data_IF_812107740254
#
_entry.id   IF_812107740254
#
_cell.length_a   1.000
_cell.length_b   1.000
_cell.length_c   1.000
_cell.angle_alpha   90.00
_cell.angle_beta   90.00
_cell.angle_gamma   90.00
#
_symmetry.space_group_name_H-M   'P 1'
#
loop_
_entity.id
_entity.type
_entity.pdbx_description
1 polymer ?
#
# COMPACT_ATOMS: atom_id res chain seq x y z
N UNK A 1 -30.15 5.18 -5.46
CA UNK A 1 -30.72 5.67 -7.11
C UNK A 1 -31.36 6.13 -7.80
N UNK A 2 -32.85 6.50 -6.67
CA UNK A 2 -34.21 7.58 -7.15
C UNK A 2 -33.70 8.98 -6.89
N UNK A 3 -32.95 9.46 -5.83
CA UNK A 3 -32.92 10.52 -5.59
C UNK A 3 -31.87 11.63 -6.26
N UNK A 4 -30.79 11.19 -6.65
CA UNK A 4 -29.86 11.10 -7.65
C UNK A 4 -30.30 12.15 -8.52
N UNK A 5 -31.25 11.36 -9.95
CA UNK A 5 -31.87 11.42 -11.00
C UNK A 5 -32.96 12.21 -10.80
N UNK A 6 -33.68 12.27 -9.84
CA UNK A 6 -34.41 13.64 -9.34
C UNK A 6 -33.82 14.97 -9.60
N UNK A 7 -32.95 14.96 -8.38
CA UNK A 7 -31.65 16.48 -8.33
C UNK A 7 -31.21 16.60 -9.50
N UNK A 8 -30.40 15.44 -10.56
CA UNK A 8 -30.18 16.46 -12.03
C UNK A 8 -31.31 16.67 -12.69
N UNK A 9 -32.51 15.76 -12.57
CA UNK A 9 -33.51 16.55 -13.63
C UNK A 9 -33.90 18.34 -13.25
N UNK A 10 -33.54 18.73 -12.58
CA UNK A 10 -33.80 20.14 -11.41
C UNK A 10 -32.80 20.87 -11.89
N UNK A 11 -31.48 20.63 -12.58
CA UNK A 11 -29.88 21.14 -12.68
C UNK A 11 -30.18 22.69 -12.70
N UNK A 12 -30.23 23.29 -13.92
CA UNK A 12 -30.92 24.62 -14.06
C UNK A 12 -31.56 25.29 -13.20
N UNK A 13 -32.02 25.07 -12.10
CA UNK A 13 -33.18 26.08 -11.49
C UNK A 13 -31.99 25.89 -10.17
N UNK A 14 -31.57 24.93 -10.13
CA UNK A 14 -30.32 24.60 -8.29
C UNK A 14 -29.51 25.19 -8.94
N UNK A 15 -28.43 25.18 -9.51
CA UNK A 15 -26.83 25.82 -9.89
C UNK A 15 -26.62 26.85 -8.73
N UNK A 16 -27.56 27.64 -8.16
CA UNK A 16 -27.33 28.71 -7.64
C UNK A 16 -27.88 29.02 -6.32
N UNK A 17 -28.12 27.58 -5.97
CA UNK A 17 -28.45 27.36 -4.11
C UNK A 17 -27.86 26.60 -3.76
N UNK A 18 -27.55 27.33 -3.09
CA UNK A 18 -26.05 26.49 -2.11
C UNK A 18 -26.81 25.14 -1.14
N UNK A 19 -28.14 25.56 -1.35
CA UNK A 19 -29.05 24.22 -0.45
C UNK A 19 -29.12 23.14 -1.20
N UNK A 20 -29.37 23.25 -2.43
CA UNK A 20 -29.49 22.27 -3.55
C UNK A 20 -27.91 22.09 -3.83
N UNK A 21 -27.17 22.28 -4.50
CA UNK A 21 -25.27 21.78 -3.24
C UNK A 21 -25.19 21.05 -2.23
N UNK A 22 -25.60 21.12 -0.96
CA UNK A 22 -25.57 20.53 0.01
C UNK A 22 -25.94 19.52 -0.07
N UNK A 23 -27.26 19.15 -0.87
CA UNK A 23 -28.61 18.04 -0.68
C UNK A 23 -27.86 17.25 -1.14
N UNK A 24 -27.38 17.53 -3.19
CA UNK A 24 -26.75 16.64 -4.03
C UNK A 24 -25.39 15.92 -2.96
N UNK A 25 -24.39 17.09 -2.19
CA UNK A 25 -22.89 16.49 -2.03
C UNK A 25 -23.83 15.47 -0.51
N UNK A 26 -24.66 15.78 -0.01
CA UNK A 26 -25.26 14.82 1.10
C UNK A 26 -25.82 13.32 0.56
N UNK A 27 -26.59 13.35 -0.63
CA UNK A 27 -26.31 12.03 -1.13
C UNK A 27 -25.32 11.41 -1.48
N UNK A 28 -24.23 12.15 -2.72
CA UNK A 28 -23.32 11.15 -2.93
C UNK A 28 -22.32 10.85 -2.07
N UNK A 29 -22.48 11.53 -0.78
CA UNK A 29 -21.92 10.91 0.83
C UNK A 29 -22.77 9.59 0.55
N UNK A 30 -23.78 9.76 1.34
CA UNK A 30 -24.36 8.31 1.83
C UNK A 30 -23.97 7.33 0.95
N UNK A 31 -24.14 7.61 -0.27
CA UNK A 31 -24.22 6.67 -1.55
C UNK A 31 -22.04 6.23 -1.81
N UNK A 32 -21.63 6.24 -0.86
CA UNK A 32 -19.88 6.43 -0.69
C UNK A 32 -18.98 7.36 -1.99
N UNK A 33 -19.79 7.88 -2.86
CA UNK A 33 -19.37 8.41 -4.21
C UNK A 33 -18.69 9.96 -3.45
N UNK A 34 -17.43 10.11 -2.56
CA UNK A 34 -16.76 10.78 -1.74
C UNK A 34 -16.52 11.57 -2.73
N UNK A 35 -16.17 11.46 -4.34
CA UNK A 35 -15.51 12.43 -4.93
C UNK A 35 -16.46 13.44 -5.85
N UNK A 36 -17.58 12.76 -5.82
CA UNK A 36 -18.63 13.51 -6.13
C UNK A 36 -19.57 14.58 -5.22
N UNK A 37 -19.24 14.12 -4.03
CA UNK A 37 -19.63 14.33 -2.90
C UNK A 37 -18.86 15.99 -1.84
N UNK A 38 -17.55 16.16 -2.29
CA UNK A 38 -16.62 16.72 -2.87
C UNK A 38 -16.99 18.12 -3.94
N UNK A 39 -17.01 17.40 -4.67
CA UNK A 39 -17.00 18.61 -5.68
C UNK A 39 -18.66 19.90 -5.34
N UNK A 40 -19.84 18.64 -5.00
CA UNK A 40 -20.87 19.53 -4.44
C UNK A 40 -20.67 19.67 -2.93
N UNK A 41 -20.44 19.51 -1.95
CA UNK A 41 -20.26 20.33 -1.17
C UNK A 41 -18.85 21.85 -1.08
N UNK A 42 -17.68 21.77 -1.97
CA UNK A 42 -17.24 22.73 -2.73
C UNK A 42 -18.47 23.72 -3.06
N UNK A 43 -18.94 23.55 -4.15
CA UNK A 43 -20.15 24.89 -4.28
C UNK A 43 -21.03 25.33 -3.82
N UNK A 44 -21.82 24.50 -2.45
CA UNK A 44 -22.37 24.73 -1.74
C UNK A 44 -21.50 25.65 -1.00
N UNK A 45 -20.10 25.33 -0.11
CA UNK A 45 -19.55 26.22 0.47
C UNK A 45 -19.04 27.83 -0.28
N UNK A 46 -18.78 27.43 -1.49
CA UNK A 46 -18.41 28.61 -2.64
C UNK A 46 -19.32 29.66 -1.92
N UNK A 47 -21.08 29.23 -2.57
CA UNK A 47 -22.15 29.85 -2.93
C UNK A 47 -22.48 30.38 -1.26
N UNK A 48 -22.17 29.74 -0.32
CA UNK A 48 -22.50 29.89 1.31
C UNK A 48 -21.58 29.75 2.24
N UNK A 49 -19.98 30.94 2.35
CA UNK A 49 -19.33 30.05 3.32
C UNK A 49 -19.52 30.05 4.39
N UNK A 50 -20.82 30.65 5.04
CA UNK A 50 -21.01 30.77 6.69
C UNK A 50 -21.50 29.45 6.97
N UNK A 51 -22.32 28.56 6.13
CA UNK A 51 -22.26 27.05 6.45
C UNK A 51 -21.84 26.27 6.99
N UNK A 52 -21.48 26.35 8.09
CA UNK A 52 -20.52 25.37 8.72
C UNK A 52 -21.27 23.93 8.15
N UNK A 53 -22.13 23.51 7.94
CA UNK A 53 -22.55 21.95 8.21
C UNK A 53 -21.95 21.87 6.32
N UNK A 54 -22.23 22.51 5.56
CA UNK A 54 -21.60 22.42 4.14
C UNK A 54 -19.77 22.43 4.23
N UNK A 55 -19.24 23.15 5.16
CA UNK A 55 -17.63 22.64 5.44
C UNK A 55 -17.24 21.18 6.33
N UNK A 56 -18.29 21.18 7.01
CA UNK A 56 -18.17 19.54 8.07
C UNK A 56 -18.28 18.86 7.09
N UNK A 57 -19.19 18.87 6.57
CA UNK A 57 -19.72 17.75 5.38
C UNK A 57 -17.98 17.50 4.21
N UNK A 58 -17.79 18.69 3.61
CA UNK A 58 -16.82 18.44 2.82
C UNK A 58 -15.41 17.56 3.36
N UNK A 59 -15.19 18.32 4.55
CA UNK A 59 -13.94 17.80 5.22
C UNK A 59 -14.00 16.35 5.76
N UNK A 60 -15.23 15.76 6.43
CA UNK A 60 -15.83 14.59 6.12
C UNK A 60 -15.78 13.56 5.07
N UNK A 61 -15.90 14.56 4.09
CA UNK A 61 -15.63 13.70 2.61
C UNK A 61 -14.64 13.48 1.97
N UNK A 62 -13.58 14.62 1.98
CA UNK A 62 -12.20 14.56 1.93
C UNK A 62 -11.64 13.18 2.97
N UNK A 63 -12.17 13.33 3.98
CA UNK A 63 -11.53 12.10 5.14
C UNK A 63 -11.67 10.52 4.58
N UNK A 64 -13.09 10.32 4.16
CA UNK A 64 -13.40 9.36 3.38
C UNK A 64 -13.14 8.82 2.39
N UNK A 65 -13.17 10.08 1.42
CA UNK A 65 -12.22 9.56 -0.32
C UNK A 65 -11.34 9.42 0.55
N UNK A 66 -10.45 9.71 1.02
CA UNK A 66 -8.78 9.57 1.66
C UNK A 66 -8.95 8.23 2.36
N UNK A 67 -9.46 7.81 2.59
CA UNK A 67 -9.93 6.48 3.71
C UNK A 67 -10.52 4.91 2.45
N UNK A 68 -11.15 5.75 1.78
CA UNK A 68 -11.89 4.95 0.69
C UNK A 68 -10.57 4.61 -0.33
N UNK A 69 -10.12 5.50 -0.33
CA UNK A 69 -8.36 5.82 -1.44
C UNK A 69 -7.56 4.66 -0.31
N UNK A 70 -8.09 4.31 0.85
CA UNK A 70 -6.61 3.75 1.65
C UNK A 70 -6.96 2.19 1.47
N UNK A 71 -8.72 1.85 1.54
CA UNK A 71 -9.03 0.66 0.85
C UNK A 71 -8.85 0.06 -0.24
N UNK A 72 -8.01 0.67 -1.44
CA UNK A 72 -7.58 0.48 -2.85
C UNK A 72 -6.51 0.69 -2.58
N UNK A 73 -5.55 0.01 -2.54
CA UNK A 73 -4.11 0.04 -2.64
C UNK A 73 -3.68 1.31 -3.30
N UNK A 74 -3.31 2.05 -2.33
CA UNK A 74 -2.55 3.66 -2.90
C UNK A 74 -1.07 3.03 -3.22
N UNK A 75 -0.49 2.31 -4.35
CA UNK A 75 0.64 2.30 -4.82
C UNK A 75 0.54 4.61 -5.16
N UNK A 76 1.32 4.47 -4.70
CA UNK A 76 2.10 5.94 -4.39
C UNK A 76 2.62 5.66 -5.79
N UNK A 77 2.51 6.56 -6.77
CA UNK A 77 2.93 6.59 -8.37
C UNK A 77 4.97 6.65 -8.58
N UNK A 78 5.28 4.94 -7.99
CA UNK A 78 6.81 4.78 -8.54
C UNK A 78 6.98 5.49 -9.59
N UNK A 79 6.49 5.97 -10.29
CA UNK A 79 6.61 6.56 -11.56
C UNK A 79 7.41 8.10 -11.84
N UNK A 80 7.42 9.03 -10.71
CA UNK A 80 7.80 10.19 -10.66
C UNK A 80 9.61 10.31 -9.90
N UNK A 81 9.64 8.98 -9.40
CA UNK A 81 11.09 8.28 -8.69
C UNK A 81 12.38 7.61 -9.55
N UNK A 82 13.18 8.65 -10.17
CA UNK A 82 13.87 7.34 -11.22
C UNK A 82 14.91 6.23 -10.33
N UNK A 83 15.47 6.87 -9.22
CA UNK A 83 15.88 5.98 -8.76
C UNK A 83 15.05 4.69 -7.90
N UNK A 84 14.00 4.77 -7.21
CA UNK A 84 12.86 3.65 -7.16
C UNK A 84 12.82 2.71 -8.67
N UNK A 85 12.14 3.52 -9.26
CA UNK A 85 12.11 2.84 -10.81
C UNK A 85 13.20 1.57 -11.16
N UNK A 86 14.74 2.11 -11.13
CA UNK A 86 16.07 1.41 -11.50
C UNK A 86 15.76 0.24 -10.81
N UNK A 87 15.64 0.27 -8.93
CA UNK A 87 15.76 -0.34 -8.06
C UNK A 87 14.86 -2.02 -8.16
N UNK A 88 13.75 -1.17 -8.63
CA UNK A 88 12.28 -2.06 -9.06
C UNK A 88 12.64 -2.92 -9.73
N UNK A 89 13.26 -2.65 -10.87
CA UNK A 89 13.58 -3.43 -12.45
C UNK A 89 14.70 -4.42 -11.61
N UNK A 90 15.52 -4.40 -10.71
CA UNK A 90 16.91 -4.88 -10.82
C UNK A 90 16.30 -5.57 -9.36
N UNK A 91 15.19 -5.54 -8.91
CA UNK A 91 14.96 -6.54 -7.71
C UNK A 91 13.67 -7.25 -8.14
N UNK A 92 13.19 -7.57 -9.19
CA UNK A 92 12.11 -8.35 -9.63
C UNK A 92 12.41 -9.97 -9.39
N UNK A 93 11.82 -10.83 -8.50
CA UNK A 93 10.44 -10.54 -8.57
C UNK A 93 9.89 -9.58 -7.38
N UNK A 94 10.37 -9.42 -6.67
CA UNK A 94 10.11 -8.26 -4.77
C UNK A 94 9.56 -6.97 -5.70
N UNK A 95 8.35 -6.21 -5.14
CA UNK A 95 8.30 -5.03 -5.11
C UNK A 95 8.33 -3.94 -4.18
N UNK A 96 8.28 -3.04 -4.59
CA UNK A 96 8.44 -1.86 -3.35
C UNK A 96 6.91 -0.84 -3.29
N UNK A 97 6.71 -1.03 -2.66
CA UNK A 97 5.35 -0.25 -2.22
C UNK A 97 5.59 0.96 -0.96
N UNK A 98 5.06 2.17 -1.35
CA UNK A 98 4.92 3.19 -0.04
C UNK A 98 3.70 3.23 0.28
N UNK A 99 3.80 3.68 1.66
CA UNK A 99 2.44 4.13 2.36
C UNK A 99 2.48 4.98 3.03
N UNK A 100 0.75 5.52 3.19
CA UNK A 100 1.04 7.04 3.61
C UNK A 100 1.44 7.36 4.99
N UNK A 101 1.53 6.44 5.33
CA UNK A 101 2.65 6.93 6.87
C UNK A 101 3.82 7.07 6.61
N UNK A 102 4.50 7.07 5.42
CA UNK A 102 6.14 7.21 5.19
C UNK A 102 6.74 5.95 5.34
N UNK A 103 6.41 4.80 5.69
CA UNK A 103 6.88 3.53 5.01
C UNK A 103 6.97 2.87 3.97
N UNK A 104 7.52 1.85 3.72
CA UNK A 104 7.81 1.18 2.74
C UNK A 104 8.02 0.15 2.89
N UNK A 105 7.41 -0.98 2.15
CA UNK A 105 7.47 -2.44 2.05
C UNK A 105 8.25 -2.73 0.47
N UNK A 106 8.82 -3.72 1.15
CA UNK A 106 9.52 -4.90 0.09
C UNK A 106 8.75 -5.89 -0.01
N UNK A 107 7.73 -6.29 -1.05
CA UNK A 107 7.11 -7.36 -0.84
C UNK A 107 7.31 -8.75 -2.17
N UNK A 108 7.21 -9.79 -1.44
CA UNK A 108 7.12 -11.25 -2.83
C UNK A 108 5.83 -11.74 -2.80
N UNK A 109 5.30 -11.66 -3.72
CA UNK A 109 4.05 -12.51 -3.68
C UNK A 109 4.45 -13.85 -4.26
N UNK A 110 4.28 -14.71 -3.14
CA UNK A 110 5.37 -15.90 -3.24
C UNK A 110 4.34 -17.11 -3.69
N UNK A 111 5.37 -18.13 -5.09
CA UNK A 111 4.69 -18.86 -5.82
C UNK A 111 6.28 -19.29 -6.08
N UNK A 112 6.52 -20.04 -7.45
CA UNK A 112 7.71 -20.57 -8.16
C UNK A 112 8.43 -20.18 -7.81
N UNK A 113 8.93 -18.77 -7.32
CA UNK A 113 10.23 -18.05 -7.31
C UNK A 113 11.10 -18.86 -6.15
N UNK A 114 12.47 -19.44 -6.55
CA UNK A 114 13.42 -20.33 -5.61
C UNK A 114 12.45 -21.14 -5.05
N UNK A 115 11.71 -21.93 -5.50
CA UNK A 115 10.96 -22.94 -4.75
C UNK A 115 11.54 -24.32 -4.36
N UNK A 116 12.53 -24.92 -5.34
CA UNK A 116 13.37 -25.92 -5.01
C UNK A 116 14.01 -25.35 -4.15
N UNK A 117 14.94 -24.28 -3.54
CA UNK A 117 15.39 -24.29 -2.42
C UNK A 117 14.39 -24.81 -1.19
N UNK A 118 13.49 -23.95 -0.67
CA UNK A 118 12.51 -24.31 -0.11
C UNK A 118 12.06 -25.92 0.06
N UNK A 119 12.11 -26.71 -1.25
CA UNK A 119 11.83 -28.09 -0.90
C UNK A 119 13.01 -29.10 -0.47
N UNK A 120 14.22 -28.32 -0.57
CA UNK A 120 15.20 -29.52 0.47
C UNK A 120 15.17 -28.72 1.90
N UNK A 121 14.01 -28.78 2.57
CA UNK A 121 14.02 -28.52 3.49
C UNK A 121 12.58 -28.73 3.92
N UNK A 122 11.63 -29.51 3.20
CA UNK A 122 10.12 -29.67 3.28
C UNK A 122 9.84 -30.92 4.46
N UNK A 123 10.80 -31.66 4.68
CA UNK A 123 11.02 -32.57 6.29
C UNK A 123 10.89 -31.76 7.31
N UNK A 124 11.36 -31.06 7.16
CA UNK A 124 11.73 -29.73 8.42
C UNK A 124 10.08 -29.02 8.84
N UNK A 125 9.41 -29.11 8.04
CA UNK A 125 8.08 -28.24 7.97
C UNK A 125 8.30 -27.33 6.76
N UNK A 126 9.15 -26.50 5.57
CA UNK A 126 9.61 -25.85 5.24
C UNK A 126 8.67 -26.33 3.60
N UNK A 127 7.89 -24.68 3.46
CA UNK A 127 6.82 -24.97 2.42
C UNK A 127 7.12 -24.34 1.05
N UNK A 128 7.93 -23.06 1.56
CA UNK A 128 8.45 -21.85 0.76
C UNK A 128 7.10 -20.69 0.84
N UNK A 129 6.46 -20.88 1.35
CA UNK A 129 5.23 -19.80 1.96
C UNK A 129 6.31 -18.17 2.56
N UNK A 130 5.31 -17.46 2.88
CA UNK A 130 6.12 -16.09 2.96
C UNK A 130 6.70 -15.62 4.22
N UNK A 131 6.52 -16.99 5.21
CA UNK A 131 6.88 -17.04 6.71
C UNK A 131 8.15 -17.61 6.58
N UNK A 132 8.12 -18.53 5.21
CA UNK A 132 9.25 -19.12 5.21
C UNK A 132 10.81 -18.27 4.34
N UNK A 133 10.54 -17.51 3.76
CA UNK A 133 10.57 -16.12 2.98
C UNK A 133 11.15 -15.31 4.46
N UNK A 134 10.29 -14.74 5.18
CA UNK A 134 10.53 -14.25 6.51
C UNK A 134 11.89 -14.63 7.07
N UNK A 135 11.84 -16.45 7.54
CA UNK A 135 12.98 -16.73 8.29
C UNK A 135 14.07 -16.22 7.73
N UNK A 136 14.22 -16.98 6.36
CA UNK A 136 15.04 -16.64 5.17
C UNK A 136 15.80 -14.90 5.86
N UNK A 137 15.04 -14.18 5.32
CA UNK A 137 14.94 -12.48 5.04
C UNK A 137 16.17 -12.02 6.85
N UNK A 138 15.22 -12.97 7.77
CA UNK A 138 16.15 -12.72 9.08
C UNK A 138 17.13 -12.99 9.43
N UNK A 139 17.46 -14.34 8.43
CA UNK A 139 18.81 -14.92 9.08
C UNK A 139 19.91 -13.81 8.48
N UNK A 140 19.51 -13.70 6.69
CA UNK A 140 20.03 -12.56 6.04
C UNK A 140 20.56 -11.38 6.14
N UNK A 141 19.14 -10.83 7.44
CA UNK A 141 19.83 -9.59 7.75
C UNK A 141 20.60 -9.43 9.12
N UNK A 142 20.66 -10.44 9.97
CA UNK A 142 21.56 -10.48 10.57
C UNK A 142 22.52 -10.85 10.07
N UNK A 143 22.85 -11.68 9.36
CA UNK A 143 24.17 -12.09 9.40
C UNK A 143 25.50 -10.66 7.94
N UNK A 144 24.40 -10.59 7.54
CA UNK A 144 24.88 -9.68 6.18
C UNK A 144 24.55 -7.88 6.10
N UNK A 145 23.50 -7.64 6.55
CA UNK A 145 22.92 -6.25 6.97
C UNK A 145 22.74 -5.95 8.56
N UNK A 146 23.63 -6.15 9.84
CA UNK A 146 23.16 -6.37 10.74
C UNK A 146 23.05 -4.79 11.76
N UNK A 147 23.28 -3.82 10.80
CA UNK A 147 23.26 -2.72 11.19
C UNK A 147 21.48 -2.26 10.37
N UNK A 148 20.39 -2.54 10.24
CA UNK A 148 19.61 -2.73 9.21
C UNK A 148 18.67 -3.33 10.75
N UNK A 149 19.24 -4.20 11.72
CA UNK A 149 17.99 -5.04 11.97
C UNK A 149 17.36 -4.42 13.42
N UNK A 150 17.53 -2.99 13.60
CA UNK A 150 16.67 -2.19 14.50
C UNK A 150 16.31 -1.47 13.61
N UNK A 151 15.91 -1.67 12.46
CA UNK A 151 15.38 -0.24 10.86
C UNK A 151 14.29 -0.98 10.15
N UNK A 152 14.45 -2.29 9.79
CA UNK A 152 13.70 -3.37 9.44
C UNK A 152 12.82 -4.10 10.22
N UNK A 153 11.56 -4.07 9.80
CA UNK A 153 10.53 -5.15 10.32
C UNK A 153 10.26 -6.08 9.28
N UNK A 154 9.61 -7.08 9.98
CA UNK A 154 9.10 -8.23 8.73
C UNK A 154 7.56 -8.19 9.54
N UNK A 155 6.67 -8.79 8.23
CA UNK A 155 4.87 -8.66 8.38
C UNK A 155 4.85 -10.11 7.64
N UNK A 156 5.57 -10.74 7.44
CA UNK A 156 5.28 -11.75 6.27
C UNK A 156 3.51 -12.95 6.96
N UNK A 157 3.16 -13.25 5.80
CA UNK A 157 1.75 -13.80 5.48
C UNK A 157 1.86 -15.43 4.81
N UNK A 158 1.03 -15.97 4.53
CA UNK A 158 1.54 -17.29 3.82
C UNK A 158 1.30 -17.43 2.24
N UNK A 159 0.76 -16.19 1.81
CA UNK A 159 1.00 -16.08 0.70
C UNK A 159 1.79 -15.31 0.00
N UNK A 160 1.94 -13.97 1.04
CA UNK A 160 2.99 -13.08 0.68
C UNK A 160 4.26 -12.68 1.92
N UNK A 161 5.50 -12.68 1.66
CA UNK A 161 6.72 -11.74 2.26
C UNK A 161 6.56 -10.55 2.37
N UNK A 162 6.69 -10.14 3.54
CA UNK A 162 7.10 -8.14 3.62
C UNK A 162 8.07 -8.14 4.63
N UNK A 163 8.60 -7.02 4.44
CA UNK A 163 9.74 -6.16 4.78
C UNK A 163 9.36 -4.78 4.55
N UNK A 164 9.56 -4.49 6.34
CA UNK A 164 9.31 -2.44 5.98
C UNK A 164 9.83 -1.62 6.67
N UNK A 165 10.06 -0.36 6.40
CA UNK A 165 10.76 0.33 7.23
C UNK A 165 10.07 1.82 6.85
N UNK A 166 10.25 2.66 7.57
CA UNK A 166 10.21 4.15 7.11
C UNK A 166 11.78 5.28 6.66
N UNK A 167 12.72 4.42 6.44
CA UNK A 167 14.25 4.64 6.21
C UNK A 167 14.38 3.92 4.74
N UNK A 168 13.99 4.90 3.46
CA UNK A 168 14.15 4.96 2.25
C UNK A 168 15.05 4.08 1.76
N UNK A 169 16.55 4.68 2.22
CA UNK A 169 17.43 4.01 1.87
C UNK A 169 17.78 2.35 2.40
N UNK A 170 17.69 2.01 3.85
CA UNK A 170 17.23 0.88 4.61
C UNK A 170 16.69 0.02 3.52
N UNK A 171 15.64 0.39 3.20
CA UNK A 171 14.72 -0.99 2.46
C UNK A 171 15.17 -0.72 1.01
N UNK A 172 16.24 0.15 0.10
CA UNK A 172 16.33 -0.11 -1.12
C UNK A 172 17.86 -0.64 -1.28
N UNK A 173 18.81 -0.56 -0.13
CA UNK A 173 19.50 -1.36 0.22
C UNK A 173 19.64 -2.65 0.94
N UNK A 174 18.21 -2.82 1.32
CA UNK A 174 17.95 -4.22 1.62
C UNK A 174 17.51 -5.39 0.80
N UNK A 175 16.65 -4.43 -0.15
CA UNK A 175 16.21 -5.19 -1.80
C UNK A 175 16.95 -5.79 -2.14
N UNK A 176 18.21 -4.52 -2.45
CA UNK A 176 19.26 -5.04 -3.86
C UNK A 176 19.62 -6.46 -3.08
N UNK A 177 20.44 -6.38 -1.82
CA UNK A 177 21.35 -7.30 -1.33
C UNK A 177 20.37 -8.77 -0.86
N UNK A 178 19.36 -8.16 -0.72
CA UNK A 178 18.71 -9.73 -0.22
C UNK A 178 18.46 -10.53 -1.72
N UNK A 179 17.98 -9.49 -2.94
CA UNK A 179 17.93 -10.27 -3.84
C UNK A 179 19.01 -10.85 -4.75
N UNK A 180 19.95 -10.34 -4.68
CA UNK A 180 21.37 -10.64 -4.47
C UNK A 180 22.14 -11.28 -4.46
N UNK A 181 21.08 -11.90 -3.30
CA UNK A 181 21.73 -13.25 -2.03
C UNK A 181 20.82 -14.30 -2.66
N UNK A 182 19.28 -14.20 -3.26
CA UNK A 182 18.39 -15.23 -3.58
C UNK A 182 19.14 -15.53 -4.99
N UNK A 183 19.87 -14.96 -5.54
CA UNK A 183 20.57 -15.32 -7.04
C UNK A 183 21.66 -16.16 -7.24
N UNK A 184 22.68 -16.23 -6.13
CA UNK A 184 23.19 -17.22 -5.81
C UNK A 184 23.00 -18.12 -4.89
N UNK A 185 22.35 -19.40 -5.41
CA UNK A 185 21.76 -20.68 -4.89
C UNK A 185 22.80 -20.61 -3.70
N UNK A 186 23.93 -20.51 -4.08
CA UNK A 186 25.06 -21.91 -2.71
C UNK A 186 24.81 -21.10 -1.46
N UNK A 187 25.23 -19.11 -1.67
CA UNK A 187 24.42 -18.41 -0.51
C UNK A 187 23.29 -18.48 -0.06
N UNK A 188 22.07 -18.85 -0.79
CA UNK A 188 20.81 -18.40 -0.13
C UNK A 188 20.42 -19.85 0.51
N UNK A 189 21.62 -21.12 0.04
CA UNK A 189 21.18 -22.48 0.40
C UNK A 189 21.82 -22.50 1.73
N UNK A 190 22.85 -21.94 2.32
CA UNK A 190 23.76 -21.44 3.45
C UNK A 190 22.76 -20.85 4.22
N UNK A 191 22.55 -19.66 3.97
CA UNK A 191 21.79 -19.12 4.70
C UNK A 191 20.12 -19.53 5.44
N UNK A 192 19.52 -20.26 4.29
CA UNK A 192 18.35 -21.10 4.49
C UNK A 192 18.38 -22.16 5.21
N UNK A 193 20.12 -22.73 5.39
CA UNK A 193 20.37 -23.93 6.90
C UNK A 193 20.14 -23.40 8.37
N UNK A 194 19.98 -22.37 8.28
CA UNK A 194 19.99 -21.59 9.84
C UNK A 194 18.73 -20.75 9.71
N UNK A 195 17.42 -20.71 9.08
CA UNK A 195 16.23 -20.53 8.99
C UNK A 195 15.64 -21.31 10.02
N UNK A 196 14.75 -20.68 10.84
CA UNK A 196 13.89 -21.31 11.84
C UNK A 196 12.57 -21.12 11.65
N UNK A 197 11.52 -22.13 11.46
CA UNK A 197 10.16 -22.21 11.69
C UNK A 197 9.81 -20.87 12.46
N UNK A 198 8.93 -19.98 12.45
CA UNK A 198 7.99 -19.32 14.06
C UNK A 198 6.82 -19.69 13.64
#
# INVERSE_FOLDING_TARGET
>A
MKAIKCFLSVQEQGEHDPLWHFRIGYAYYYLKQYKEAIVAFKQSVALDPEDSQASMFLEMSRNAASKAGNETIHIMNIEQDEDLLEVEEKIIPFQLVAHSDGSISLILNVGEYKHEIFQTRTEEGFEGNGYDWGSLAAVFLKEKMPHLVDILRFDPEAGMFAAYTNNKEAILSFAISFREACEDDSLMKDLFSRAVLD
#
